data_IF_041552569846
#
_entry.id   IF_041552569846
#
_cell.length_a   1.000
_cell.length_b   1.000
_cell.length_c   1.000
_cell.angle_alpha   90.00
_cell.angle_beta   90.00
_cell.angle_gamma   90.00
#
_symmetry.space_group_name_H-M   'P 1'
#
loop_
_entity.id
_entity.type
_entity.pdbx_description
1 polymer ?
#
# COMPACT_ATOMS: atom_id res chain seq x y z
N UNK A 1 0.34 1.24 15.93
CA UNK A 1 0.23 0.63 14.57
C UNK A 1 0.01 1.39 13.82
N UNK A 2 -0.47 3.27 14.16
CA UNK A 2 -0.71 3.72 13.04
C UNK A 2 0.32 4.32 12.03
N UNK A 3 1.74 4.48 12.83
CA UNK A 3 2.71 4.80 11.91
C UNK A 3 2.80 4.23 10.46
N UNK A 4 2.87 2.77 10.38
CA UNK A 4 3.37 1.89 9.43
C UNK A 4 2.77 2.67 8.41
N UNK A 5 1.04 2.96 8.40
CA UNK A 5 0.14 3.12 7.39
C UNK A 5 0.32 4.44 6.96
N UNK A 6 1.10 5.50 7.73
CA UNK A 6 1.14 6.99 7.16
C UNK A 6 2.87 6.82 6.59
N UNK A 7 3.67 5.99 7.00
CA UNK A 7 4.80 5.81 6.32
C UNK A 7 4.85 5.19 4.80
N UNK A 8 3.86 4.00 4.44
CA UNK A 8 3.60 3.91 3.41
C UNK A 8 2.73 4.99 2.79
N UNK A 9 1.82 5.28 3.24
CA UNK A 9 1.13 6.45 2.23
C UNK A 9 2.37 7.61 1.83
N UNK A 10 2.90 8.17 2.70
CA UNK A 10 3.60 8.76 2.67
C UNK A 10 4.86 8.46 0.74
N UNK A 11 5.43 7.21 1.25
CA UNK A 11 5.91 6.61 0.08
C UNK A 11 5.51 6.64 -0.95
N UNK A 12 3.50 6.05 -1.32
CA UNK A 12 2.20 6.26 -2.55
C UNK A 12 2.01 7.70 -3.00
N UNK A 13 2.70 8.49 -2.13
CA UNK A 13 1.73 9.96 -2.33
C UNK A 13 3.43 10.40 -2.85
N UNK A 14 4.87 9.45 -3.13
CA UNK A 14 5.94 10.16 -3.29
C UNK A 14 5.75 10.56 -5.30
N UNK A 15 5.97 12.01 -5.66
CA UNK A 15 5.84 12.33 -7.22
C UNK A 15 7.04 11.52 -7.75
N UNK A 16 8.52 11.05 -6.98
CA UNK A 16 9.29 10.47 -7.74
C UNK A 16 9.05 8.89 -8.05
N UNK A 17 8.23 8.08 -6.85
CA UNK A 17 7.48 6.83 -7.24
C UNK A 17 6.83 6.43 -8.13
N UNK A 18 5.33 7.61 -8.04
CA UNK A 18 4.36 7.66 -8.81
C UNK A 18 4.43 7.77 -10.26
N UNK A 19 5.68 8.81 -10.81
CA UNK A 19 6.09 9.07 -12.26
C UNK A 19 6.59 7.98 -12.77
N UNK A 20 7.65 6.96 -11.99
CA UNK A 20 8.38 6.21 -12.44
C UNK A 20 7.63 4.97 -12.30
N UNK A 21 6.42 4.64 -11.85
CA UNK A 21 5.54 3.79 -11.09
C UNK A 21 5.90 2.60 -10.82
N UNK A 22 7.00 2.70 -9.96
CA UNK A 22 7.86 1.55 -9.01
C UNK A 22 6.84 0.95 -8.38
N UNK A 23 6.84 -0.67 -8.62
CA UNK A 23 6.25 -1.81 -7.78
C UNK A 23 6.62 -1.54 -6.67
N UNK A 24 5.69 -2.08 -5.63
CA UNK A 24 6.11 -2.27 -4.21
C UNK A 24 5.59 -4.04 -4.12
N UNK A 25 5.84 -4.40 -3.53
CA UNK A 25 5.65 -5.55 -2.78
C UNK A 25 5.48 -5.22 -1.00
N UNK A 26 4.06 -5.70 -0.66
CA UNK A 26 4.13 -5.61 0.98
C UNK A 26 4.10 -7.14 1.34
N UNK A 27 5.37 -7.53 2.21
CA UNK A 27 5.64 -8.67 2.78
C UNK A 27 4.55 -9.07 4.11
N UNK A 28 3.66 -9.35 4.44
CA UNK A 28 3.37 -9.76 5.73
C UNK A 28 4.25 -11.07 6.36
N UNK A 29 5.26 -10.91 6.57
CA UNK A 29 6.39 -11.49 7.53
C UNK A 29 5.20 -12.06 9.03
N UNK A 30 5.79 -12.82 9.70
CA UNK A 30 5.96 -13.52 10.54
C UNK A 30 4.88 -14.48 10.58
N UNK A 31 4.23 -15.05 9.70
CA UNK A 31 2.73 -15.95 9.40
C UNK A 31 2.74 -16.82 10.28
N UNK A 32 3.85 -17.40 10.75
CA UNK A 32 4.18 -18.67 11.77
C UNK A 32 3.65 -18.89 13.27
N UNK A 33 3.34 -17.41 13.64
CA UNK A 33 2.58 -16.82 14.57
C UNK A 33 0.87 -17.05 15.01
N UNK A 34 0.26 -17.76 16.04
CA UNK A 34 -1.00 -17.65 15.95
C UNK A 34 -1.85 -16.40 15.93
N UNK A 35 -0.83 -15.26 15.99
CA UNK A 35 -1.36 -13.80 16.49
C UNK A 35 -1.31 -13.20 14.96
N UNK A 36 -0.53 -13.87 13.80
CA UNK A 36 -1.00 -13.41 12.67
C UNK A 36 -1.73 -13.00 11.87
N UNK A 37 -2.24 -12.08 11.53
CA UNK A 37 -3.47 -11.44 10.73
C UNK A 37 -3.40 -12.00 9.21
N UNK A 38 -4.13 -12.36 8.46
CA UNK A 38 -3.76 -12.75 7.05
C UNK A 38 -3.87 -11.67 6.40
N UNK A 39 -3.37 -11.67 5.11
CA UNK A 39 -3.03 -11.00 4.10
C UNK A 39 -3.55 -9.94 3.46
N UNK A 40 -4.95 -11.31 3.83
CA UNK A 40 -5.94 -10.31 3.20
C UNK A 40 -7.25 -9.09 4.59
N UNK A 41 -6.76 -9.60 5.27
CA UNK A 41 -7.30 -8.81 6.64
C UNK A 41 -6.51 -7.45 7.00
N UNK A 42 -5.04 -7.66 6.53
CA UNK A 42 -3.98 -6.66 6.12
C UNK A 42 -4.36 -5.93 5.08
N UNK A 43 -4.55 -6.24 3.77
CA UNK A 43 -5.02 -5.50 2.70
C UNK A 43 -6.16 -4.46 3.01
N UNK A 44 -7.40 -5.18 3.36
CA UNK A 44 -8.50 -4.54 3.94
C UNK A 44 -8.21 -3.06 5.09
N UNK A 45 -7.67 -3.81 6.10
CA UNK A 45 -7.22 -2.84 7.06
C UNK A 45 -6.23 -1.50 6.60
N UNK A 46 -5.18 -2.11 5.27
CA UNK A 46 -4.17 -0.86 4.67
C UNK A 46 -5.33 -0.08 3.78
N UNK A 47 -6.17 -0.34 3.14
CA UNK A 47 -7.11 -0.18 2.30
C UNK A 47 -7.76 0.82 3.10
N UNK A 48 -8.57 0.76 3.97
CA UNK A 48 -9.16 1.52 5.10
C UNK A 48 -8.38 2.89 5.72
N UNK A 49 -7.23 2.45 6.48
CA UNK A 49 -6.41 3.40 6.83
C UNK A 49 -5.91 4.80 5.55
N UNK A 50 -5.19 4.26 4.48
CA UNK A 50 -4.92 5.01 3.12
C UNK A 50 -6.09 5.80 2.91
N UNK A 51 -7.63 4.82 2.86
CA UNK A 51 -8.16 6.10 2.78
C UNK A 51 -9.12 7.03 3.65
N UNK A 52 -8.58 6.82 5.00
CA UNK A 52 -9.01 7.63 6.20
C UNK A 52 -7.67 9.08 6.11
N UNK A 53 -6.65 8.36 5.66
CA UNK A 53 -4.96 9.68 5.95
C UNK A 53 -5.63 10.42 4.13
N UNK A 54 -6.32 9.84 3.27
CA UNK A 54 -6.42 10.81 2.46
C UNK A 54 -7.47 11.61 2.56
N UNK A 55 -8.65 11.27 3.03
CA UNK A 55 -9.87 12.18 3.67
C UNK A 55 -9.34 12.70 4.40
N UNK A 56 -8.31 12.32 4.96
CA UNK A 56 -7.79 13.82 6.48
C UNK A 56 -7.08 14.77 5.96
N UNK A 57 -6.08 14.20 4.93
CA UNK A 57 -5.39 15.52 4.07
C UNK A 57 -6.25 16.46 3.24
N UNK A 58 -7.37 15.98 2.71
CA UNK A 58 -8.27 16.61 1.55
C UNK A 58 -9.04 17.27 3.08
N UNK A 59 -8.98 17.09 3.82
CA UNK A 59 -9.97 18.15 4.58
C UNK A 59 -9.12 19.22 5.30
N UNK A 60 -7.51 19.09 5.21
CA UNK A 60 -7.02 20.06 5.64
C UNK A 60 -6.40 20.75 4.52
N UNK A 61 -6.73 20.73 3.29
CA UNK A 61 -6.22 21.29 1.98
C UNK A 61 -7.31 22.11 1.61
N UNK A 62 -7.22 23.57 1.97
CA UNK A 62 -8.21 24.50 1.11
C UNK A 62 -7.98 24.43 -0.44
N UNK A 63 -9.00 24.77 -0.58
CA UNK A 63 -9.38 24.64 -2.09
C UNK A 63 -8.68 25.03 -3.32
N UNK A 64 -7.77 25.46 -3.21
CA UNK A 64 -7.24 26.31 -3.75
C UNK A 64 -5.99 25.39 -4.65
N UNK A 65 -5.22 24.29 -4.16
CA UNK A 65 -4.22 23.30 -4.55
C UNK A 65 -4.68 22.28 -4.73
N UNK A 66 -4.93 22.10 -5.39
CA UNK A 66 -5.02 20.64 -6.51
C UNK A 66 -4.22 20.08 -6.89
N UNK A 67 -3.01 19.60 -6.06
CA UNK A 67 -1.70 19.58 -6.63
C UNK A 67 -1.81 18.01 -7.66
N UNK A 68 -1.13 17.74 -8.01
CA UNK A 68 -1.73 16.95 -9.40
C UNK A 68 -1.11 15.29 -8.87
N UNK A 69 -0.50 15.33 -7.57
CA UNK A 69 -0.80 14.09 -6.62
C UNK A 69 -1.61 13.72 -6.40
N UNK A 70 -2.74 14.61 -5.79
CA UNK A 70 -4.31 13.90 -5.23
C UNK A 70 -5.01 12.90 -6.44
N UNK A 71 -4.89 13.30 -7.83
CA UNK A 71 -5.12 12.72 -9.01
C UNK A 71 -4.77 11.66 -8.64
N UNK A 72 -3.35 10.86 -8.54
CA UNK A 72 -3.54 9.79 -8.76
C UNK A 72 -3.33 8.63 -8.09
N UNK A 73 -4.42 8.63 -6.47
CA UNK A 73 -4.37 7.51 -5.57
C UNK A 73 -6.15 7.28 -6.04
N UNK A 74 -6.77 7.81 -7.07
CA UNK A 74 -7.90 7.33 -7.72
C UNK A 74 -9.23 8.74 -7.89
N UNK A 75 -10.14 8.55 -8.40
CA UNK A 75 -11.20 9.53 -8.66
C UNK A 75 -11.98 9.21 -7.11
N UNK A 76 -12.31 11.01 -6.23
CA UNK A 76 -13.36 11.08 -5.53
C UNK A 76 -14.32 10.36 -5.07
N UNK A 77 -14.95 9.19 -5.80
CA UNK A 77 -16.02 8.88 -5.61
C UNK A 77 -15.94 7.20 -5.60
N UNK A 78 -14.92 6.56 -4.60
CA UNK A 78 -14.65 5.26 -4.84
C UNK A 78 -13.57 4.56 -3.95
N UNK A 79 -13.71 4.28 -3.13
CA UNK A 79 -13.26 3.27 -1.81
C UNK A 79 -11.27 2.87 -2.81
N UNK A 80 -10.44 3.57 -1.99
CA UNK A 80 -9.16 3.58 -2.10
C UNK A 80 -8.69 1.86 -1.97
N UNK A 81 -8.94 1.09 -3.10
CA UNK A 81 -7.77 -0.63 -3.83
C UNK A 81 -6.50 -0.15 -4.05
N UNK A 82 -5.98 -1.19 -3.54
CA UNK A 82 -4.58 -1.22 -4.33
C UNK A 82 -4.94 -1.53 -5.86
N UNK A 83 -5.64 -2.24 -6.52
CA UNK A 83 -6.06 -2.69 -8.05
C UNK A 83 -6.15 -1.56 -8.64
N UNK A 84 -6.45 0.19 -7.76
CA UNK A 84 -6.67 1.26 -8.70
C UNK A 84 -5.70 2.23 -8.08
N UNK A 85 -4.33 1.71 -7.83
CA UNK A 85 -3.24 2.59 -6.85
C UNK A 85 -2.19 2.79 -8.56
N UNK A 86 -1.88 4.25 -8.76
CA UNK A 86 -1.25 4.06 -9.76
C UNK A 86 0.11 3.48 -9.85
N UNK A 87 0.73 2.68 -8.74
CA UNK A 87 1.50 1.61 -9.14
C UNK A 87 0.82 0.42 -8.91
N UNK A 88 2.04 -0.52 -9.49
CA UNK A 88 1.62 -1.97 -8.96
C UNK A 88 2.03 -2.25 -7.55
N UNK A 89 0.89 -2.62 -7.21
CA UNK A 89 1.23 -3.16 -5.38
C UNK A 89 0.49 -4.27 -5.17
N UNK A 90 1.64 -5.42 -4.63
CA UNK A 90 1.31 -6.90 -4.53
C UNK A 90 1.70 -7.42 -2.94
N UNK A 91 0.57 -8.15 -2.12
CA UNK A 91 0.84 -8.38 -0.84
C UNK A 91 1.19 -9.88 -1.08
N UNK A 92 2.08 -10.56 -0.39
CA UNK A 92 2.74 -11.47 -0.26
C UNK A 92 2.62 -12.07 1.50
N UNK A 93 2.61 -13.12 1.74
CA UNK A 93 2.31 -13.46 3.00
C UNK A 93 3.94 -14.86 3.06
N UNK A 94 4.39 -14.23 4.08
CA UNK A 94 6.25 -15.11 4.29
C UNK A 94 6.38 -15.65 5.69
N UNK A 95 7.15 -16.09 5.92
CA UNK A 95 7.43 -16.91 7.48
C UNK A 95 9.45 -17.07 6.95
N UNK A 96 9.65 -15.76 7.61
CA UNK A 96 11.28 -15.93 7.43
C UNK A 96 11.99 -17.71 8.20
N UNK A 97 10.91 -17.74 9.18
CA UNK A 97 11.63 -18.89 10.30
C UNK A 97 11.21 -20.20 10.21
N UNK A 98 10.12 -20.36 8.86
CA UNK A 98 10.01 -21.38 8.63
C UNK A 98 10.53 -21.86 7.53
N UNK A 99 11.10 -20.68 6.69
CA UNK A 99 11.68 -20.97 4.98
C UNK A 99 11.02 -20.68 3.95
N UNK A 100 9.04 -20.42 4.68
CA UNK A 100 8.51 -19.90 3.13
C UNK A 100 8.42 -18.79 2.82
N UNK A 101 9.04 -18.22 2.06
CA UNK A 101 9.48 -16.99 1.22
C UNK A 101 9.23 -17.32 -0.21
N UNK A 102 8.58 -18.46 -0.99
CA UNK A 102 8.73 -18.79 -2.64
C UNK A 102 7.73 -17.60 -3.20
N UNK A 103 6.84 -17.30 -2.27
CA UNK A 103 5.49 -15.99 -2.71
C UNK A 103 6.79 -15.26 -3.24
N UNK A 104 7.73 -14.38 -2.13
CA UNK A 104 8.59 -13.37 -2.54
C UNK A 104 9.43 -13.65 -3.99
N UNK A 105 10.08 -14.54 -3.82
CA UNK A 105 11.21 -15.46 -4.55
C UNK A 105 10.69 -14.92 -6.13
N UNK A 106 9.25 -15.42 -6.30
CA UNK A 106 8.61 -15.75 -7.47
C UNK A 106 8.30 -14.59 -7.76
N UNK A 107 7.94 -13.37 -7.07
CA UNK A 107 7.96 -11.98 -7.33
C UNK A 107 8.85 -11.51 -8.22
N UNK A 108 9.83 -11.86 -7.33
CA UNK A 108 11.18 -11.13 -7.84
C UNK A 108 11.67 -11.18 -8.67
N UNK A 109 11.71 -12.63 -9.01
CA UNK A 109 11.95 -13.42 -10.70
C UNK A 109 10.77 -12.91 -11.69
N UNK A 110 9.84 -12.59 -11.51
CA UNK A 110 8.89 -11.85 -12.25
C UNK A 110 8.93 -10.46 -12.64
N UNK A 111 9.56 -9.52 -11.61
CA UNK A 111 9.99 -8.34 -11.58
C UNK A 111 11.29 -7.30 -11.79
N UNK A 112 12.02 -8.62 -11.76
CA UNK A 112 13.36 -8.51 -11.66
C UNK A 112 14.25 -9.51 -13.31
#
# INVERSE_FOLDING_TARGET
MFLIFRKLFELFTNKVIVKKKIPFIIVCNKTDLCNSRPKQVIKEDLEREIEILKMSKYNNLDDDCIDETECFLGANSEFFRFEKAPCHIELCSASVKNNNVDEIIEFVEKHY
#
